data_IF_851821100364
#
_entry.id   IF_851821100364
#
_cell.length_a   1.000
_cell.length_b   1.000
_cell.length_c   1.000
_cell.angle_alpha   90.00
_cell.angle_beta   90.00
_cell.angle_gamma   90.00
#
_symmetry.space_group_name_H-M   'P 1'
#
loop_
_entity.id
_entity.type
_entity.pdbx_description
1 polymer ?
#
# COMPACT_ATOMS: atom_id res chain seq x y z
N UNK A 1 14.92 -2.88 21.36
CA UNK A 1 13.39 -1.39 21.24
C UNK A 1 12.67 -2.39 19.97
N UNK A 2 13.63 -2.30 18.82
CA UNK A 2 13.23 -2.32 17.98
C UNK A 2 12.82 -3.29 17.51
N UNK A 3 13.50 -4.61 18.03
CA UNK A 3 13.14 -6.11 17.18
C UNK A 3 11.70 -6.28 17.90
N UNK A 4 10.88 -6.02 19.08
CA UNK A 4 9.40 -5.98 19.00
C UNK A 4 8.90 -5.83 18.80
N UNK A 5 8.87 -3.92 18.27
CA UNK A 5 7.94 -3.44 17.22
C UNK A 5 7.41 -3.82 16.33
N UNK A 6 9.11 -4.49 15.39
CA UNK A 6 9.15 -5.04 14.04
C UNK A 6 7.88 -5.34 13.64
N UNK A 7 7.69 -6.58 14.85
CA UNK A 7 6.70 -7.55 14.36
C UNK A 7 5.01 -7.18 14.24
N UNK A 8 5.24 -5.90 14.68
CA UNK A 8 3.41 -5.56 14.85
C UNK A 8 3.74 -4.55 13.81
N UNK A 9 4.89 -3.77 13.67
CA UNK A 9 4.90 -2.71 12.65
C UNK A 9 5.05 -2.84 11.67
N UNK A 10 5.50 -4.42 10.98
CA UNK A 10 5.44 -5.04 9.53
C UNK A 10 4.22 -5.00 8.95
N UNK A 11 2.91 -5.40 9.92
CA UNK A 11 1.36 -5.31 8.93
C UNK A 11 1.32 -4.01 8.92
N UNK A 12 1.14 -3.07 10.09
CA UNK A 12 0.96 -2.07 10.67
C UNK A 12 1.39 -0.73 9.37
N UNK A 13 2.66 -1.45 9.23
CA UNK A 13 3.31 -0.40 8.08
C UNK A 13 2.73 -0.82 6.25
N UNK A 14 2.28 -2.11 6.43
CA UNK A 14 1.81 -2.65 4.96
C UNK A 14 0.61 -2.40 4.97
N UNK A 15 0.00 -1.74 5.51
CA UNK A 15 -1.30 -1.74 6.18
C UNK A 15 -2.05 -0.46 5.56
N UNK A 16 -0.91 0.57 6.40
CA UNK A 16 -1.03 1.88 6.01
C UNK A 16 -0.98 2.03 4.65
N UNK A 17 0.92 1.24 3.69
CA UNK A 17 1.11 1.37 3.00
C UNK A 17 -0.34 1.71 1.27
N UNK A 18 -0.94 0.32 2.07
CA UNK A 18 -1.87 -0.11 1.10
C UNK A 18 -2.65 0.69 0.70
N UNK A 19 -3.17 1.77 2.08
CA UNK A 19 -4.47 2.38 2.13
C UNK A 19 -3.77 3.86 1.34
N UNK A 20 -2.52 4.11 1.38
CA UNK A 20 -1.95 5.14 0.55
C UNK A 20 -1.90 5.20 -0.53
N UNK A 21 -1.34 3.87 -1.18
CA UNK A 21 -1.96 3.34 -2.68
C UNK A 21 -2.95 3.58 -2.93
N UNK A 22 -3.70 2.95 -2.21
CA UNK A 22 -5.25 2.73 -2.74
C UNK A 22 -5.75 4.11 -3.07
N UNK A 23 -5.71 5.18 -2.13
CA UNK A 23 -6.13 6.54 -2.23
C UNK A 23 -5.27 7.25 -3.40
N UNK A 24 -4.16 6.77 -3.30
CA UNK A 24 -3.67 7.82 -4.77
C UNK A 24 -3.93 7.03 -6.05
N UNK A 25 -4.53 5.86 -6.10
CA UNK A 25 -4.76 5.37 -6.81
C UNK A 25 -6.12 5.72 -7.59
N UNK A 26 -7.28 6.22 -6.95
CA UNK A 26 -7.90 6.42 -6.64
C UNK A 26 -7.80 8.15 -7.28
N UNK A 27 -6.85 8.81 -6.87
CA UNK A 27 -7.28 10.44 -7.20
C UNK A 27 -6.14 10.14 -8.24
N UNK A 28 -5.25 9.50 -8.51
CA UNK A 28 -4.81 9.27 -9.69
C UNK A 28 -5.87 8.94 -11.20
N UNK A 29 -7.10 7.84 -11.01
CA UNK A 29 -7.98 7.43 -11.58
C UNK A 29 -8.66 8.59 -12.36
N UNK A 30 -8.43 9.68 -11.95
CA UNK A 30 -9.05 10.94 -12.83
C UNK A 30 -8.20 11.96 -13.86
N UNK A 31 -7.07 11.63 -13.22
CA UNK A 31 -6.13 12.42 -14.19
C UNK A 31 -4.85 11.68 -14.70
N UNK A 32 -4.86 10.78 -13.92
CA UNK A 32 -3.58 9.74 -14.53
C UNK A 32 -3.91 8.40 -14.68
N UNK A 33 -4.23 7.30 -15.52
CA UNK A 33 -4.47 5.94 -15.51
C UNK A 33 -3.79 5.34 -15.54
N UNK A 34 -1.95 6.01 -16.20
CA UNK A 34 -1.42 4.66 -15.78
C UNK A 34 -0.57 4.36 -14.36
N UNK A 35 -0.71 6.15 -13.78
CA UNK A 35 -0.11 6.23 -12.41
C UNK A 35 -1.14 5.49 -11.34
N UNK A 36 -2.42 5.51 -11.66
CA UNK A 36 -2.93 4.84 -11.23
C UNK A 36 -3.15 3.61 -10.94
N UNK A 37 -3.24 2.56 -11.97
CA UNK A 37 -3.15 1.60 -12.50
C UNK A 37 -1.32 0.86 -11.82
N UNK A 38 -0.29 1.19 -11.79
CA UNK A 38 0.86 1.65 -11.26
C UNK A 38 0.15 1.70 -9.34
N UNK A 39 0.15 2.39 -9.15
CA UNK A 39 -0.66 2.30 -7.67
C UNK A 39 -1.78 1.35 -7.36
N UNK A 40 -2.50 1.00 -7.71
CA UNK A 40 -3.05 -0.53 -7.84
C UNK A 40 -2.32 -1.59 -7.64
N UNK A 41 -1.62 -1.88 -8.70
CA UNK A 41 -0.64 -2.87 -8.78
C UNK A 41 0.33 -2.92 -7.20
N UNK A 42 1.03 -1.95 -7.11
CA UNK A 42 1.95 -2.11 -5.85
C UNK A 42 0.74 -2.25 -4.62
N UNK A 43 0.00 -1.80 -4.85
CA UNK A 43 -1.44 -1.76 -3.40
C UNK A 43 -1.69 -3.71 -3.56
N UNK A 44 -1.75 -3.90 -4.38
CA UNK A 44 -1.41 -6.05 -3.99
C UNK A 44 -0.48 -6.13 -4.04
N UNK A 45 0.24 -6.09 -4.43
CA UNK A 45 1.93 -6.81 -4.25
C UNK A 45 1.80 -6.40 -2.51
N UNK A 46 1.67 -5.10 -1.80
CA UNK A 46 1.40 -5.35 -0.36
C UNK A 46 0.44 -6.15 -0.22
N UNK A 47 -0.76 -6.14 -0.30
CA UNK A 47 -2.07 -7.17 -0.26
C UNK A 47 -1.74 -8.69 -0.32
N UNK A 48 -0.65 -8.94 -1.16
CA UNK A 48 -0.12 -10.34 -1.30
C UNK A 48 0.48 -10.49 0.12
N UNK A 49 1.40 -9.84 -0.04
CA UNK A 49 1.92 -9.70 1.84
C UNK A 49 1.82 -9.77 2.74
N UNK A 50 0.26 -9.61 3.00
CA UNK A 50 -0.35 -9.63 4.62
C UNK A 50 -1.15 -10.99 4.21
N UNK A 51 -0.96 -11.33 3.26
CA UNK A 51 -1.89 -12.59 3.30
C UNK A 51 -1.21 -13.57 3.69
#
# INVERSE_FOLDING_TARGET
>A
MFGIFKKKSEKDTLLKKYNTLTEEAYKLSHSNRSASDQKTKEANDILDRIK
#
